data_IF_483856236654
#
_entry.id   IF_483856236654
#
_cell.length_a   1.000
_cell.length_b   1.000
_cell.length_c   1.000
_cell.angle_alpha   90.00
_cell.angle_beta   90.00
_cell.angle_gamma   90.00
#
_symmetry.space_group_name_H-M   'P 1'
#
loop_
_entity.id
_entity.type
_entity.pdbx_description
1 polymer ?
#
# COMPACT_ATOMS: atom_id res chain seq x y z
N UNK A 1 -10.05 -11.87 -3.88
CA UNK A 1 -9.44 -10.32 -2.98
C UNK A 1 -10.59 -10.39 -1.97
N UNK A 2 -9.84 -10.18 -1.40
CA UNK A 2 -9.92 -9.72 0.29
C UNK A 2 -10.17 -8.08 0.72
N UNK A 3 -10.88 -7.56 1.09
CA UNK A 3 -10.54 -5.95 1.68
C UNK A 3 -11.15 -5.95 3.14
N UNK A 4 -10.54 -5.54 4.00
CA UNK A 4 -10.40 -5.48 5.48
C UNK A 4 -10.09 -3.40 5.63
N UNK A 5 -11.39 -3.29 6.64
CA UNK A 5 -11.08 -1.86 6.71
C UNK A 5 -11.48 -1.84 8.57
N UNK A 6 -11.02 -1.40 9.27
CA UNK A 6 -10.22 -1.02 10.77
C UNK A 6 -10.22 -2.94 11.60
N UNK A 7 -9.64 -3.59 10.85
CA UNK A 7 -9.38 -5.18 10.88
C UNK A 7 -9.97 -6.02 10.35
N UNK A 8 -11.35 -5.66 10.16
CA UNK A 8 -12.62 -6.13 9.52
C UNK A 8 -12.84 -6.43 8.45
N UNK A 9 -13.51 -7.83 8.25
CA UNK A 9 -13.80 -8.06 6.31
C UNK A 9 -14.44 -7.41 5.59
N UNK A 10 -14.48 -6.39 4.79
CA UNK A 10 -15.12 -5.79 4.48
C UNK A 10 -16.06 -6.36 2.97
N UNK A 11 -15.01 -6.54 2.41
CA UNK A 11 -15.28 -7.44 1.19
C UNK A 11 -14.52 -8.66 1.16
N UNK A 12 -15.21 -9.49 0.09
CA UNK A 12 -14.33 -10.49 -0.69
C UNK A 12 -15.19 -11.18 -1.97
N UNK A 13 -14.23 -11.05 -2.98
CA UNK A 13 -14.57 -11.40 -3.67
C UNK A 13 -13.88 -12.83 -4.63
N UNK A 14 -14.45 -14.00 -5.44
CA UNK A 14 -13.56 -14.63 -5.40
C UNK A 14 -13.22 -14.17 -7.22
N UNK A 15 -11.82 -14.52 -7.91
CA UNK A 15 -11.44 -13.98 -8.88
C UNK A 15 -12.15 -14.97 -9.73
N UNK A 16 -12.88 -14.59 -10.30
CA UNK A 16 -13.95 -15.73 -11.51
C UNK A 16 -13.04 -15.43 -13.15
N UNK A 17 -12.24 -14.43 -13.12
CA UNK A 17 -11.73 -14.26 -14.86
C UNK A 17 -10.98 -15.46 -15.32
N UNK A 18 -11.68 -15.98 -16.19
CA UNK A 18 -11.36 -16.89 -17.03
C UNK A 18 -10.47 -16.48 -18.34
N UNK A 19 -9.64 -16.91 -18.84
CA UNK A 19 -9.34 -17.13 -20.46
C UNK A 19 -10.26 -17.73 -20.89
N UNK A 20 -10.18 -17.34 -22.09
CA UNK A 20 -10.81 -18.25 -23.38
C UNK A 20 -10.87 -19.88 -23.17
N UNK A 21 -9.58 -19.90 -22.70
CA UNK A 21 -9.44 -21.78 -22.71
C UNK A 21 -9.85 -22.04 -20.82
N UNK A 22 -10.56 -21.33 -20.22
CA UNK A 22 -11.07 -21.57 -18.81
C UNK A 22 -10.35 -21.64 -17.92
N UNK A 23 -8.87 -21.13 -18.21
CA UNK A 23 -7.91 -21.21 -17.20
C UNK A 23 -8.20 -19.78 -16.48
N UNK A 24 -8.15 -19.61 -14.96
CA UNK A 24 -8.50 -18.71 -13.63
C UNK A 24 -7.02 -17.89 -14.10
N UNK A 25 -7.27 -16.35 -14.69
CA UNK A 25 -6.36 -15.51 -14.69
C UNK A 25 -5.51 -14.62 -13.35
N UNK A 26 -4.35 -15.17 -13.26
CA UNK A 26 -3.52 -14.54 -12.12
C UNK A 26 -3.71 -13.06 -12.10
N UNK A 27 -4.45 -11.94 -11.94
CA UNK A 27 -4.36 -10.51 -12.32
C UNK A 27 -3.26 -10.31 -11.16
N UNK A 28 -1.92 -10.69 -11.81
CA UNK A 28 -0.66 -9.62 -11.29
C UNK A 28 -0.98 -8.35 -11.93
N UNK A 29 -0.67 -7.09 -11.71
CA UNK A 29 -0.68 -5.86 -12.21
C UNK A 29 0.61 -6.45 -12.96
N UNK A 30 0.48 -5.93 -14.22
CA UNK A 30 1.32 -5.81 -14.99
C UNK A 30 2.56 -4.83 -14.67
N UNK A 31 3.55 -5.22 -14.11
CA UNK A 31 4.55 -4.53 -13.66
C UNK A 31 5.84 -3.84 -14.81
N UNK A 32 5.34 -3.66 -15.63
CA UNK A 32 6.10 -2.75 -17.04
C UNK A 32 7.08 -2.10 -16.90
N UNK A 33 7.81 -1.96 -15.45
CA UNK A 33 8.84 -1.08 -15.51
C UNK A 33 8.34 0.39 -14.88
N UNK A 34 6.71 0.64 -14.62
CA UNK A 34 6.35 1.31 -14.35
C UNK A 34 6.22 1.69 -12.89
N UNK A 35 6.70 2.88 -11.91
CA UNK A 35 6.26 3.73 -11.07
C UNK A 35 5.10 3.46 -11.13
N UNK A 36 5.23 2.29 -9.40
CA UNK A 36 3.85 2.06 -8.86
C UNK A 36 3.53 3.30 -8.26
N UNK A 37 1.49 4.11 -8.65
CA UNK A 37 1.58 4.90 -8.10
C UNK A 37 0.41 4.50 -6.72
N UNK A 38 0.60 5.10 -5.90
CA UNK A 38 -0.51 4.83 -4.69
C UNK A 38 -1.55 6.26 -4.17
N UNK A 39 -2.96 6.14 -4.02
CA UNK A 39 -4.02 7.47 -3.91
C UNK A 39 -3.93 8.35 -4.95
N UNK A 40 -3.68 8.11 -6.07
CA UNK A 40 -4.13 8.77 -7.22
C UNK A 40 -4.02 8.29 -8.69
N UNK A 41 -4.65 8.08 -9.44
CA UNK A 41 -4.20 7.27 -10.94
C UNK A 41 -3.82 8.76 -11.79
N UNK A 42 -2.11 8.34 -11.94
CA UNK A 42 -1.19 8.92 -13.10
C UNK A 42 -2.44 10.22 -14.01
N UNK A 43 -2.85 9.50 -14.54
CA UNK A 43 -4.13 10.06 -15.86
C UNK A 43 -5.30 10.53 -15.70
N UNK A 44 -5.73 10.44 -14.30
CA UNK A 44 -6.81 11.37 -14.21
C UNK A 44 -6.87 11.69 -12.79
N UNK A 45 -6.55 13.47 -12.39
CA UNK A 45 -6.63 13.82 -11.42
C UNK A 45 -7.94 14.02 -10.65
N UNK A 46 -8.92 13.41 -11.46
CA UNK A 46 -10.27 13.12 -10.45
C UNK A 46 -10.11 12.30 -9.78
N UNK A 47 -9.38 11.11 -9.93
CA UNK A 47 -8.94 9.80 -9.31
C UNK A 47 -8.27 10.22 -8.06
N UNK A 48 -8.71 10.91 -7.43
CA UNK A 48 -7.51 11.34 -6.14
C UNK A 48 -8.34 10.47 -4.64
N UNK A 49 -7.02 10.11 -3.82
CA UNK A 49 -8.09 10.02 -2.58
C UNK A 49 -7.56 11.70 -1.90
N UNK A 50 -8.87 11.90 -1.27
CA UNK A 50 -8.53 12.87 -0.13
C UNK A 50 -9.08 12.30 1.18
N UNK A 51 -7.41 12.89 2.10
CA UNK A 51 -7.34 12.03 3.43
C UNK A 51 -6.09 12.35 4.00
N UNK A 52 -5.75 11.21 4.98
CA UNK A 52 -4.55 11.23 5.76
C UNK A 52 -4.07 10.00 5.45
N UNK A 53 -2.40 10.04 5.12
CA UNK A 53 -1.66 8.79 5.45
C UNK A 53 -0.89 9.07 6.39
N UNK A 54 -0.79 7.74 7.33
CA UNK A 54 -0.10 7.63 8.55
C UNK A 54 1.24 6.35 8.50
N UNK A 55 0.69 5.33 7.27
CA UNK A 55 1.91 4.40 6.63
C UNK A 55 1.28 3.47 6.12
N UNK A 56 2.49 2.88 5.36
CA UNK A 56 1.82 2.21 4.07
C UNK A 56 2.56 1.10 4.10
N UNK A 57 2.16 -0.28 3.49
CA UNK A 57 3.47 -1.50 3.85
C UNK A 57 2.83 -2.32 2.30
N UNK A 58 3.69 -2.82 1.98
CA UNK A 58 3.02 -4.21 0.71
C UNK A 58 4.02 -5.45 1.32
N UNK A 59 3.43 -6.59 1.37
CA UNK A 59 3.86 -7.70 1.45
C UNK A 59 3.54 -8.72 0.01
N UNK A 60 4.77 -9.60 -0.11
CA UNK A 60 4.23 -10.26 -1.11
C UNK A 60 3.58 -12.04 -0.79
N UNK A 61 2.86 -11.61 0.29
CA UNK A 61 2.43 -12.87 1.20
C UNK A 61 0.98 -12.44 1.25
N UNK A 62 -0.06 -13.16 0.73
CA UNK A 62 -1.68 -12.61 1.49
C UNK A 62 -1.50 -13.04 3.01
N UNK A 63 -2.00 -12.12 3.47
CA UNK A 63 -2.01 -11.46 5.39
C UNK A 63 -3.57 -12.43 5.22
N UNK A 64 -3.77 -13.30 6.49
CA UNK A 64 -4.72 -13.62 7.03
C UNK A 64 -5.72 -12.38 8.27
N UNK A 65 -6.67 -12.81 8.38
CA UNK A 65 -7.49 -11.87 9.19
C UNK A 65 -6.78 -11.36 10.36
N UNK A 66 -6.53 -12.59 11.34
CA UNK A 66 -5.63 -12.11 11.89
C UNK A 66 -4.17 -11.32 12.46
N UNK A 67 -3.47 -11.66 11.05
CA UNK A 67 -2.54 -11.05 10.69
C UNK A 67 -2.72 -9.96 10.40
N UNK A 68 -4.09 -9.55 9.42
CA UNK A 68 -4.12 -7.85 9.49
C UNK A 68 -4.74 -7.62 10.42
N UNK A 69 -4.96 -7.52 11.30
CA UNK A 69 -5.54 -6.93 13.22
C UNK A 69 -4.31 -6.42 13.64
N UNK A 70 -3.19 -7.50 13.62
CA UNK A 70 -1.80 -7.44 14.35
C UNK A 70 -1.10 -6.36 14.04
N UNK A 71 -1.02 -6.46 12.47
CA UNK A 71 0.31 -5.71 11.64
C UNK A 71 -0.63 -3.96 11.48
N UNK A 72 -1.84 -4.07 11.91
CA UNK A 72 -2.84 -2.56 11.79
C UNK A 72 -2.16 -1.76 12.83
N UNK A 73 -1.83 -2.01 14.48
CA UNK A 73 -1.79 -2.10 15.65
C UNK A 73 0.18 -1.76 15.57
N UNK A 74 0.59 -2.91 14.52
CA UNK A 74 2.18 -2.75 15.37
C UNK A 74 3.19 -1.79 13.83
N UNK A 75 4.13 -2.05 14.37
CA UNK A 75 5.29 -1.34 14.19
C UNK A 75 6.04 -2.28 12.81
N UNK A 76 6.74 -2.13 11.80
CA UNK A 76 7.37 -2.86 11.58
C UNK A 76 8.57 -2.60 11.61
N UNK A 77 9.98 -3.14 11.56
CA UNK A 77 11.36 -3.29 11.75
C UNK A 77 12.40 -2.82 10.15
N UNK A 78 11.31 -3.49 8.69
CA UNK A 78 11.84 -3.50 7.98
C UNK A 78 12.64 -4.74 7.19
N UNK A 79 12.20 -5.65 8.38
CA UNK A 79 13.33 -7.04 8.01
C UNK A 79 12.57 -8.31 8.36
N UNK A 80 11.45 -8.12 8.03
CA UNK A 80 10.10 -9.16 8.61
C UNK A 80 10.10 -10.07 7.21
N UNK A 81 9.44 -10.78 6.93
CA UNK A 81 9.67 -12.21 6.13
C UNK A 81 8.41 -11.86 4.92
N UNK A 82 8.79 -12.07 3.78
CA UNK A 82 7.68 -11.23 2.77
C UNK A 82 7.32 -9.83 2.69
N UNK A 83 7.99 -9.22 3.58
CA UNK A 83 7.64 -7.25 3.67
C UNK A 83 8.04 -7.21 2.16
N UNK A 84 7.51 -6.54 1.45
CA UNK A 84 7.98 -6.06 0.41
C UNK A 84 8.59 -4.52 0.29
N UNK A 85 7.67 -3.72 0.80
CA UNK A 85 8.02 -2.46 1.40
C UNK A 85 7.51 -1.68 3.10
N UNK A 86 7.76 -0.77 3.40
CA UNK A 86 7.28 -0.06 4.49
C UNK A 86 7.49 1.52 4.48
N UNK A 87 7.02 2.30 4.09
CA UNK A 87 6.71 3.58 4.58
C UNK A 87 5.95 4.18 5.91
N UNK A 88 6.51 4.88 6.87
CA UNK A 88 5.94 5.61 7.96
C UNK A 88 6.29 7.19 7.74
N UNK A 89 5.31 7.24 7.44
CA UNK A 89 5.61 8.75 7.48
C UNK A 89 4.65 9.78 8.76
N UNK A 90 5.22 9.24 9.76
CA UNK A 90 5.35 9.65 11.24
C UNK A 90 6.61 10.34 11.74
N UNK A 91 7.33 9.60 11.07
CA UNK A 91 8.85 9.36 11.25
C UNK A 91 9.72 10.54 10.30
N UNK A 92 9.24 10.79 9.32
CA UNK A 92 9.53 11.95 8.17
C UNK A 92 9.59 13.55 8.20
N UNK A 93 10.75 13.92 8.55
CA UNK A 93 10.90 15.44 8.38
C UNK A 93 9.86 15.82 7.30
N UNK A 94 9.66 17.42 7.63
CA UNK A 94 8.38 18.12 6.98
C UNK A 94 9.60 18.65 6.09
N UNK A 95 8.63 18.71 4.68
CA UNK A 95 9.35 19.05 3.43
C UNK A 95 9.96 17.98 2.80
N UNK A 96 10.11 16.93 3.30
CA UNK A 96 10.68 15.68 2.64
C UNK A 96 9.90 14.80 0.99
N UNK A 97 10.09 15.33 0.27
CA UNK A 97 9.54 14.72 -0.95
C UNK A 97 10.20 12.73 -1.52
N UNK A 98 11.55 12.80 -1.04
CA UNK A 98 12.12 11.43 -1.58
C UNK A 98 11.87 10.28 -0.25
N UNK A 99 11.23 9.70 0.36
CA UNK A 99 11.22 8.87 1.60
C UNK A 99 11.66 7.63 1.05
N UNK A 100 12.78 7.69 1.81
CA UNK A 100 13.37 6.03 2.22
C UNK A 100 12.08 5.12 2.90
N UNK A 101 12.19 3.25 2.22
CA UNK A 101 11.27 2.92 2.77
C UNK A 101 11.81 2.44 3.89
N UNK A 102 11.33 1.75 4.84
CA UNK A 102 12.22 0.52 6.45
C UNK A 102 13.08 -0.37 5.53
N UNK A 103 12.68 -0.89 4.49
CA UNK A 103 13.55 -2.15 3.92
C UNK A 103 14.68 -1.90 3.40
N UNK A 104 14.87 -0.31 3.17
CA UNK A 104 16.01 0.56 2.24
C UNK A 104 16.07 -0.01 0.86
N UNK A 105 15.20 -0.27 0.48
CA UNK A 105 15.47 -1.44 -1.08
C UNK A 105 14.39 -0.12 -2.32
N UNK A 106 13.19 0.52 -1.15
CA UNK A 106 12.62 1.54 -2.36
C UNK A 106 12.75 3.21 -2.07
N UNK A 107 12.18 3.98 -3.09
CA UNK A 107 11.99 5.14 -2.39
C UNK A 107 10.76 5.61 -3.10
N UNK A 108 9.89 6.29 -1.82
CA UNK A 108 8.54 6.99 -2.58
C UNK A 108 9.09 8.31 -2.71
N UNK A 109 8.28 8.71 -3.53
CA UNK A 109 8.30 10.49 -4.18
C UNK A 109 7.31 10.65 -3.81
N UNK A 110 6.83 11.86 -3.39
CA UNK A 110 5.61 12.35 -3.14
C UNK A 110 5.43 13.65 -4.09
N UNK A 111 4.05 13.38 -4.73
CA UNK A 111 4.19 14.24 -6.60
C UNK A 111 2.60 15.13 -6.28
N UNK A 112 2.90 16.34 -6.76
CA UNK A 112 1.25 17.15 -6.22
C UNK A 112 0.99 18.11 -4.87
N UNK A 113 -0.07 17.98 -4.78
CA UNK A 113 -0.40 19.33 -3.58
C UNK A 113 -0.69 18.59 -2.65
N UNK A 114 0.25 18.26 -1.36
CA UNK A 114 0.38 17.99 0.25
C UNK A 114 0.47 18.86 1.07
N UNK A 115 0.24 18.31 2.18
CA UNK A 115 0.51 19.05 3.27
C UNK A 115 0.88 18.20 4.26
N UNK A 116 1.84 18.31 5.17
CA UNK A 116 2.13 17.89 6.09
C UNK A 116 1.22 18.15 7.77
N UNK A 117 0.82 17.22 8.43
CA UNK A 117 0.14 17.44 9.77
C UNK A 117 0.44 16.61 10.75
N UNK A 118 1.25 17.43 12.02
CA UNK A 118 2.14 16.51 12.88
C UNK A 118 0.79 16.52 14.26
N UNK A 119 0.72 14.69 13.61
CA UNK A 119 -0.35 14.24 14.99
C UNK A 119 0.09 14.55 15.82
N UNK A 120 -0.16 15.47 17.09
CA UNK A 120 -0.41 15.28 18.50
C UNK A 120 -0.54 14.31 18.84
N UNK A 121 -0.06 13.47 19.94
CA UNK A 121 -0.57 12.51 20.70
C UNK A 121 -1.30 12.60 21.95
#
# INVERSE_FOLDING_TARGET
MKMYVNGELFFSKTNDVKNDAGVLQNYMPNTRNQNMWAFQEPTDNSRCMTGFIKKFRMWSTAKSANEVKTLMNSDVTGTESGLVCAWDFTTVAEDVTNIPDKTGKHVAKIVGNYKWFKVEN
#
